data_IF_449344813984
#
_entry.id   IF_449344813984
#
_cell.length_a   1.000
_cell.length_b   1.000
_cell.length_c   1.000
_cell.angle_alpha   90.00
_cell.angle_beta   90.00
_cell.angle_gamma   90.00
#
_symmetry.space_group_name_H-M   'P 1'
#
loop_
_entity.id
_entity.type
_entity.pdbx_description
1 polymer ?
#
# COMPACT_ATOMS: atom_id res chain seq x y z
N UNK A 1 -5.16 -4.29 -26.21
CA UNK A 1 -6.21 -3.40 -25.52
C UNK A 1 -6.35 -2.16 -25.49
N UNK A 2 -6.94 -1.44 -25.60
CA UNK A 2 -7.62 0.06 -25.57
C UNK A 2 -7.62 0.46 -23.85
N UNK A 3 -6.19 0.56 -23.39
CA UNK A 3 -6.50 0.92 -22.44
C UNK A 3 -7.03 2.54 -21.27
N UNK A 4 -6.79 3.64 -22.49
CA UNK A 4 -7.57 4.42 -22.33
C UNK A 4 -8.98 4.76 -22.33
N UNK A 5 -9.65 4.29 -23.61
CA UNK A 5 -10.92 3.73 -23.66
C UNK A 5 -11.36 3.61 -22.60
N UNK A 6 -10.95 2.07 -21.74
CA UNK A 6 -11.49 1.64 -20.52
C UNK A 6 -11.19 2.68 -19.18
N UNK A 7 -10.26 3.08 -19.38
CA UNK A 7 -10.02 4.39 -18.43
C UNK A 7 -11.03 5.34 -18.34
N UNK A 8 -11.41 5.96 -19.49
CA UNK A 8 -12.27 7.38 -19.70
C UNK A 8 -13.64 6.51 -19.35
N UNK A 9 -13.93 5.22 -19.67
CA UNK A 9 -15.43 4.82 -19.71
C UNK A 9 -15.47 4.34 -17.97
N UNK A 10 -14.57 4.03 -17.38
CA UNK A 10 -14.27 3.29 -15.87
C UNK A 10 -14.56 4.89 -14.99
N UNK A 11 -14.08 5.99 -15.43
CA UNK A 11 -13.96 7.63 -15.07
C UNK A 11 -15.30 7.56 -14.64
N UNK A 12 -16.12 7.59 -16.11
CA UNK A 12 -17.28 8.43 -16.53
C UNK A 12 -18.64 7.56 -15.83
N UNK A 13 -18.17 6.05 -15.36
CA UNK A 13 -19.15 5.28 -14.39
C UNK A 13 -19.10 5.51 -13.04
N UNK A 14 -17.97 5.91 -12.43
CA UNK A 14 -17.66 6.27 -11.21
C UNK A 14 -17.80 7.76 -10.86
N UNK A 15 -18.19 9.03 -12.17
CA UNK A 15 -18.50 9.93 -11.98
C UNK A 15 -17.25 10.87 -11.60
N UNK A 16 -16.06 10.35 -12.12
CA UNK A 16 -14.57 10.87 -11.99
C UNK A 16 -14.25 11.77 -12.81
N UNK A 17 -13.68 12.79 -12.10
CA UNK A 17 -12.87 14.43 -12.92
C UNK A 17 -11.93 13.55 -13.87
N UNK A 18 -12.01 14.03 -14.78
CA UNK A 18 -10.69 13.39 -16.27
C UNK A 18 -9.75 14.39 -16.10
N UNK A 19 -8.64 14.53 -15.69
CA UNK A 19 -7.23 15.22 -15.87
C UNK A 19 -6.58 14.41 -16.71
N UNK A 20 -5.75 15.32 -17.74
CA UNK A 20 -4.57 15.11 -18.44
C UNK A 20 -3.65 14.09 -18.29
N UNK A 21 -2.82 14.74 -17.19
CA UNK A 21 -2.42 14.09 -16.34
C UNK A 21 -1.89 12.69 -15.67
N UNK A 22 -3.57 12.38 -15.45
CA UNK A 22 -3.62 10.96 -15.12
C UNK A 22 -3.92 9.39 -16.29
N UNK A 23 -4.23 10.34 -17.35
CA UNK A 23 -4.03 10.05 -18.77
C UNK A 23 -3.09 9.61 -19.63
N UNK A 24 -2.15 10.46 -18.99
CA UNK A 24 -0.57 10.31 -19.67
C UNK A 24 -0.14 8.99 -18.68
N UNK A 25 -0.50 9.28 -17.14
CA UNK A 25 0.16 7.88 -16.70
C UNK A 25 -0.26 7.08 -17.43
N UNK A 26 -1.49 6.62 -17.32
CA UNK A 26 -2.66 5.43 -18.31
C UNK A 26 -1.60 4.81 -19.32
N UNK A 27 -1.17 6.09 -20.40
CA UNK A 27 -0.49 5.98 -21.77
C UNK A 27 0.93 4.79 -21.23
N UNK A 28 1.82 5.54 -19.82
CA UNK A 28 2.93 4.85 -19.67
C UNK A 28 2.76 3.51 -19.14
N UNK A 29 1.52 3.28 -18.41
CA UNK A 29 1.34 1.67 -17.66
C UNK A 29 0.93 1.22 -18.66
N UNK A 30 0.34 1.22 -19.73
CA UNK A 30 -0.08 0.47 -20.92
C UNK A 30 1.76 0.03 -22.22
N UNK A 31 2.31 1.31 -22.46
CA UNK A 31 3.86 0.85 -22.55
C UNK A 31 4.53 0.27 -21.63
N UNK A 32 4.29 -0.11 -20.28
CA UNK A 32 5.01 -1.06 -19.43
C UNK A 32 4.76 -2.11 -19.67
N UNK A 33 3.17 -2.50 -19.53
CA UNK A 33 2.81 -3.76 -19.70
C UNK A 33 2.89 -4.04 -21.01
N UNK A 34 2.98 -3.59 -22.19
CA UNK A 34 3.39 -4.07 -23.49
C UNK A 34 4.97 -4.57 -23.60
N UNK A 35 5.78 -3.59 -22.66
CA UNK A 35 7.10 -3.89 -23.04
C UNK A 35 7.27 -5.03 -22.25
N UNK A 36 6.63 -5.39 -21.00
CA UNK A 36 6.77 -6.60 -20.08
C UNK A 36 6.08 -7.63 -20.78
N UNK A 37 4.77 -7.94 -21.42
CA UNK A 37 4.04 -8.62 -21.43
C UNK A 37 3.60 -9.27 -22.73
N UNK A 38 4.10 -8.82 -23.32
CA UNK A 38 3.16 -8.14 -24.62
C UNK A 38 4.12 -8.26 -25.95
N UNK A 39 5.39 -8.71 -25.37
CA UNK A 39 6.64 -9.31 -26.40
C UNK A 39 6.47 -10.24 -27.55
N UNK A 40 6.79 -10.06 -28.86
CA UNK A 40 6.46 -10.87 -29.70
C UNK A 40 7.85 -11.91 -29.54
N UNK A 41 8.84 -12.50 -29.82
CA UNK A 41 10.15 -13.50 -29.34
C UNK A 41 10.99 -12.70 -30.35
N UNK A 42 10.61 -12.49 -31.15
CA UNK A 42 11.26 -11.97 -32.56
C UNK A 42 11.62 -10.22 -31.77
N UNK A 43 11.02 -9.65 -31.04
CA UNK A 43 11.35 -8.09 -30.68
C UNK A 43 12.39 -7.83 -29.28
N UNK A 44 12.37 -8.93 -28.94
CA UNK A 44 13.20 -8.94 -27.47
C UNK A 44 14.45 -9.49 -28.32
N UNK A 45 15.22 -9.65 -29.30
CA UNK A 45 16.16 -9.70 -29.86
C UNK A 45 16.79 -8.76 -30.51
N UNK A 46 15.66 -7.54 -30.88
CA UNK A 46 16.59 -6.37 -31.51
C UNK A 46 16.26 -4.92 -30.63
N UNK A 47 16.29 -5.18 -29.53
CA UNK A 47 15.84 -4.45 -28.52
C UNK A 47 17.30 -4.33 -27.82
N UNK A 48 17.73 -3.06 -28.00
CA UNK A 48 19.55 -2.75 -27.25
C UNK A 48 19.49 -2.10 -25.84
N UNK A 49 17.89 -1.99 -25.63
CA UNK A 49 17.51 -1.69 -23.81
C UNK A 49 16.80 -2.86 -22.90
N UNK A 50 17.42 -2.79 -21.91
CA UNK A 50 16.39 -3.41 -21.33
C UNK A 50 14.87 -3.23 -20.62
N UNK A 51 14.14 -3.96 -20.89
CA UNK A 51 12.82 -3.22 -20.67
C UNK A 51 12.80 -3.36 -19.04
N UNK A 52 12.60 -1.92 -18.50
CA UNK A 52 12.26 -1.83 -17.04
C UNK A 52 11.08 -2.89 -16.26
N UNK A 53 11.35 -3.70 -15.42
CA UNK A 53 11.00 -4.37 -14.67
C UNK A 53 9.73 -3.84 -13.31
N UNK A 54 10.33 -2.70 -13.22
CA UNK A 54 9.61 -1.28 -12.52
C UNK A 54 8.62 -0.82 -12.61
N UNK A 55 7.72 -0.26 -12.43
CA UNK A 55 6.92 0.95 -12.63
C UNK A 55 6.47 1.64 -10.89
N UNK A 56 7.05 2.87 -11.11
CA UNK A 56 7.09 3.96 -9.47
C UNK A 56 6.20 4.90 -9.75
N UNK A 57 4.97 4.91 -9.30
CA UNK A 57 4.36 6.32 -9.40
C UNK A 57 4.46 7.11 -8.22
N UNK A 58 4.71 8.55 -8.34
CA UNK A 58 5.48 9.42 -7.36
C UNK A 58 3.71 10.44 -7.15
N UNK A 59 3.68 11.10 -6.68
CA UNK A 59 2.54 11.87 -6.16
C UNK A 59 2.07 12.43 -4.90
N UNK A 60 1.84 13.68 -4.69
CA UNK A 60 0.87 14.01 -3.73
C UNK A 60 0.05 12.89 -3.41
N UNK A 61 -0.71 13.27 -1.46
CA UNK A 61 -1.69 12.67 -1.24
C UNK A 61 -3.19 13.47 -1.68
N UNK A 62 -4.44 12.67 -2.32
CA UNK A 62 -5.13 12.34 -3.40
C UNK A 62 -5.22 12.87 -4.88
N UNK A 63 -4.04 12.77 -5.18
CA UNK A 63 -4.13 13.10 -6.67
C UNK A 63 -4.15 12.21 -7.52
N UNK A 64 -4.68 10.81 -7.10
CA UNK A 64 -5.80 9.87 -7.69
C UNK A 64 -4.47 9.00 -7.62
N UNK A 65 -3.59 8.13 -7.55
CA UNK A 65 -2.81 7.78 -7.38
C UNK A 65 -3.26 6.24 -7.38
N UNK A 66 -3.97 5.87 -6.19
CA UNK A 66 -4.18 4.43 -5.82
C UNK A 66 -5.30 4.54 -6.90
N UNK A 67 -6.00 5.48 -7.34
CA UNK A 67 -7.68 5.24 -7.84
C UNK A 67 -6.92 4.27 -9.90
N UNK A 68 -5.87 5.14 -9.86
CA UNK A 68 -5.45 4.81 -11.31
C UNK A 68 -4.72 3.45 -11.38
N UNK A 69 -3.31 3.33 -10.19
CA UNK A 69 -2.95 2.20 -10.35
C UNK A 69 -3.93 1.20 -10.17
N UNK A 70 -4.82 1.21 -8.86
CA UNK A 70 -5.80 -0.04 -9.57
C UNK A 70 -6.75 -0.46 -10.25
N UNK A 71 -7.44 1.13 -11.17
CA UNK A 71 -7.97 0.56 -12.67
C UNK A 71 -7.25 -0.62 -13.42
N UNK A 72 -5.63 0.10 -13.05
CA UNK A 72 -4.83 -0.55 -14.16
C UNK A 72 -4.81 -2.07 -13.88
N UNK A 73 -4.15 -1.87 -12.45
CA UNK A 73 -4.08 -3.84 -11.66
C UNK A 73 -5.03 -4.15 -11.76
N UNK A 74 -6.43 -4.07 -11.92
CA UNK A 74 -7.56 -4.87 -12.00
C UNK A 74 -7.73 -5.00 -13.38
N UNK A 75 -7.31 -4.63 -14.33
CA UNK A 75 -7.69 -4.94 -15.74
C UNK A 75 -6.71 -5.90 -16.32
N UNK A 76 -5.29 -6.28 -15.78
CA UNK A 76 -4.55 -7.17 -15.84
C UNK A 76 -4.87 -8.80 -15.71
N UNK A 77 -4.56 -9.58 -16.46
CA UNK A 77 -4.91 -11.15 -16.74
C UNK A 77 -3.61 -12.14 -15.80
N UNK A 78 -2.32 -11.49 -15.64
CA UNK A 78 -1.21 -12.01 -14.96
C UNK A 78 -1.70 -12.55 -13.56
N UNK A 79 -0.88 -13.35 -13.12
CA UNK A 79 -0.87 -13.85 -11.67
C UNK A 79 -0.07 -12.34 -11.19
N UNK A 80 -0.92 -11.88 -10.26
CA UNK A 80 -0.71 -10.81 -9.41
C UNK A 80 -1.43 -10.36 -8.02
N UNK A 81 -0.12 -9.62 -6.84
CA UNK A 81 -0.13 -9.54 -5.95
C UNK A 81 -0.62 -8.35 -5.39
N UNK A 82 -1.15 -7.91 -4.91
CA UNK A 82 -1.37 -6.33 -4.07
C UNK A 82 -1.37 -6.52 -3.04
N UNK A 83 -0.85 -6.06 -1.75
CA UNK A 83 -0.49 -5.71 -0.57
C UNK A 83 0.20 -4.35 -0.42
N UNK A 84 -0.15 -3.81 1.30
CA UNK A 84 0.42 -3.23 1.57
C UNK A 84 2.10 -3.24 1.81
N UNK A 85 3.36 -2.07 1.66
CA UNK A 85 4.65 -2.85 1.82
C UNK A 85 5.20 -3.41 3.17
N UNK A 86 4.32 -2.74 4.54
CA UNK A 86 4.52 -3.73 5.62
C UNK A 86 3.91 -4.97 5.77
N UNK A 87 3.17 -5.08 5.01
CA UNK A 87 2.68 -6.39 5.21
C UNK A 87 3.44 -7.37 4.27
N UNK A 88 3.96 -6.84 2.95
CA UNK A 88 5.15 -7.17 2.68
C UNK A 88 6.54 -8.02 3.26
N UNK A 89 6.70 -7.25 4.03
CA UNK A 89 7.86 -7.30 5.03
C UNK A 89 7.42 -8.47 6.12
N UNK A 90 6.25 -8.28 6.78
CA UNK A 90 6.02 -8.90 7.73
C UNK A 90 5.84 -10.35 7.16
N UNK A 91 5.32 -10.34 6.24
CA UNK A 91 5.38 -11.93 5.29
C UNK A 91 7.17 -12.40 5.19
N UNK A 92 7.53 -11.82 4.76
CA UNK A 92 9.25 -12.04 4.43
C UNK A 92 9.86 -12.51 5.86
N UNK A 93 9.41 -11.22 6.69
CA UNK A 93 10.28 -11.80 8.00
C UNK A 93 9.65 -13.01 8.59
N UNK A 94 8.60 -13.66 8.70
CA UNK A 94 7.94 -14.79 9.08
C UNK A 94 8.99 -15.63 8.21
N UNK A 95 8.50 -15.77 6.91
CA UNK A 95 9.30 -16.87 6.29
C UNK A 95 10.95 -17.33 6.45
N UNK A 96 11.66 -16.12 6.54
CA UNK A 96 13.14 -16.16 7.28
C UNK A 96 12.84 -16.47 8.72
N UNK A 97 12.15 -16.37 9.75
CA UNK A 97 12.02 -16.62 10.90
C UNK A 97 11.98 -18.31 10.98
N UNK A 98 10.90 -18.75 10.10
CA UNK A 98 10.53 -20.22 9.89
C UNK A 98 11.51 -21.11 9.32
N UNK A 99 12.06 -20.83 8.25
CA UNK A 99 13.09 -21.31 7.47
C UNK A 99 14.32 -21.95 8.19
N UNK A 100 14.75 -22.82 8.25
CA UNK A 100 15.80 -23.63 8.63
C UNK A 100 17.03 -22.98 8.13
N UNK A 101 16.83 -23.02 6.89
CA UNK A 101 17.95 -22.18 5.71
C UNK A 101 18.15 -20.82 5.16
N UNK A 102 18.97 -20.15 6.78
CA UNK A 102 19.02 -18.71 6.58
C UNK A 102 19.77 -18.13 6.02
N UNK A 103 20.41 -18.98 5.05
CA UNK A 103 21.70 -18.28 4.13
C UNK A 103 20.88 -18.38 2.83
N UNK A 104 20.12 -19.18 2.53
CA UNK A 104 19.05 -19.40 1.19
C UNK A 104 17.85 -18.56 1.47
N UNK A 105 17.65 -18.05 2.61
CA UNK A 105 15.96 -17.27 3.13
C UNK A 105 15.58 -16.47 1.91
N UNK A 106 16.28 -15.67 1.70
CA UNK A 106 15.76 -14.46 0.44
C UNK A 106 15.29 -15.15 -0.98
N UNK A 107 16.28 -16.19 -1.25
CA UNK A 107 16.37 -16.66 -2.83
C UNK A 107 15.17 -17.66 -2.78
N UNK A 108 14.73 -18.39 -1.26
CA UNK A 108 13.87 -19.09 -1.31
C UNK A 108 12.23 -18.60 -1.02
N UNK A 109 12.35 -17.14 -0.59
CA UNK A 109 10.88 -16.62 -0.55
C UNK A 109 10.47 -16.19 -2.01
N UNK A 110 11.84 -15.52 -2.53
CA UNK A 110 11.24 -15.06 -3.80
C UNK A 110 11.10 -16.04 -5.07
N UNK A 111 12.19 -17.46 -4.68
CA UNK A 111 11.37 -18.29 -5.68
C UNK A 111 9.92 -19.06 -5.31
N UNK A 112 9.19 -19.35 -4.36
CA UNK A 112 7.90 -19.27 -3.62
C UNK A 112 7.29 -18.43 -4.12
N UNK A 113 7.47 -17.11 -4.24
CA UNK A 113 6.92 -15.64 -4.45
C UNK A 113 6.63 -16.02 -6.10
N UNK A 114 7.83 -16.21 -7.04
CA UNK A 114 7.47 -16.22 -8.35
C UNK A 114 6.84 -16.80 -9.16
N UNK A 115 6.51 -18.65 -8.18
CA UNK A 115 5.12 -19.39 -8.56
C UNK A 115 4.17 -19.29 -8.72
N UNK A 116 4.11 -17.79 -7.94
CA UNK A 116 2.36 -17.57 -7.52
C UNK A 116 2.44 -16.20 -8.29
N UNK A 117 2.89 -15.15 -8.20
CA UNK A 117 3.34 -14.11 -8.51
C UNK A 117 4.09 -13.56 -9.83
N UNK A 118 3.48 -12.93 -11.12
CA UNK A 118 4.17 -12.46 -12.03
C UNK A 118 4.29 -11.32 -11.90
N UNK A 119 2.84 -10.38 -11.32
CA UNK A 119 3.08 -8.60 -10.90
C UNK A 119 2.97 -8.70 -9.55
N UNK A 120 3.69 -7.32 -8.69
CA UNK A 120 3.34 -7.38 -7.67
C UNK A 120 2.97 -5.62 -7.49
N UNK A 121 2.02 -5.57 -6.77
CA UNK A 121 1.73 -4.13 -6.61
C UNK A 121 2.17 -3.87 -5.22
N UNK A 122 2.71 -2.56 -4.55
CA UNK A 122 3.14 -2.24 -3.59
C UNK A 122 2.54 -0.64 -3.39
N UNK A 123 1.33 -0.77 -2.31
CA UNK A 123 0.74 0.50 -2.41
C UNK A 123 1.22 1.51 -0.83
N UNK A 124 1.36 2.61 -0.88
CA UNK A 124 1.98 3.14 -0.06
C UNK A 124 3.29 2.74 0.34
N UNK A 125 4.35 3.07 -0.89
CA UNK A 125 5.46 2.83 -0.39
C UNK A 125 6.70 3.54 -0.18
N UNK A 126 6.91 3.04 1.21
CA UNK A 126 7.64 3.68 2.74
C UNK A 126 8.69 2.78 3.35
N UNK A 127 9.77 3.53 3.33
CA UNK A 127 10.92 2.64 4.29
C UNK A 127 11.22 3.51 5.24
N UNK A 128 10.68 3.26 6.71
CA UNK A 128 10.80 3.58 7.58
C UNK A 128 11.42 2.49 8.99
N UNK A 129 12.15 1.87 9.10
CA UNK A 129 12.41 0.47 9.41
C UNK A 129 14.05 0.52 9.02
N UNK A 130 14.75 0.81 9.76
CA UNK A 130 16.27 0.10 9.46
C UNK A 130 16.70 -0.65 9.11
N UNK A 131 16.25 -2.39 10.08
CA UNK A 131 16.11 -3.40 9.59
C UNK A 131 15.62 -4.22 8.16
N UNK A 132 14.57 -3.39 7.68
CA UNK A 132 14.34 -3.65 6.43
C UNK A 132 15.42 -2.89 5.74
N UNK A 133 15.40 -1.46 5.32
CA UNK A 133 16.15 -0.89 4.47
C UNK A 133 17.74 -1.36 4.13
N UNK A 134 18.06 -2.20 5.54
CA UNK A 134 19.11 -2.84 5.31
C UNK A 134 19.32 -4.24 4.48
N UNK A 135 18.07 -4.89 4.45
CA UNK A 135 18.07 -5.99 3.20
C UNK A 135 17.31 -6.16 2.09
N UNK A 136 16.51 -5.09 1.94
CA UNK A 136 15.64 -4.43 0.86
C UNK A 136 16.53 -4.76 -0.62
N UNK A 137 17.86 -4.41 -0.84
CA UNK A 137 18.71 -4.11 -1.46
C UNK A 137 18.82 -5.74 -2.65
N UNK A 138 19.08 -6.81 -1.79
CA UNK A 138 19.48 -8.43 -1.65
C UNK A 138 18.31 -8.51 -2.16
N UNK A 139 16.24 -8.36 -1.83
CA UNK A 139 15.23 -8.57 -1.67
C UNK A 139 15.17 -8.24 -3.00
N UNK A 140 14.85 -7.11 -3.25
CA UNK A 140 14.32 -6.73 -4.58
C UNK A 140 15.41 -7.28 -5.78
N UNK A 141 17.11 -6.83 -5.59
CA UNK A 141 17.44 -7.78 -6.86
C UNK A 141 17.11 -8.87 -7.57
N UNK A 142 16.82 -10.07 -6.13
CA UNK A 142 16.11 -11.18 -6.38
C UNK A 142 14.82 -11.22 -7.02
N UNK A 143 14.13 -10.40 -6.63
CA UNK A 143 12.57 -10.21 -7.01
C UNK A 143 12.91 -9.85 -8.82
N UNK A 144 13.84 -8.64 -8.92
CA UNK A 144 13.77 -8.45 -10.61
C UNK A 144 14.64 -9.68 -11.49
N UNK A 145 15.89 -10.30 -10.82
CA UNK A 145 16.34 -11.70 -11.48
C UNK A 145 15.06 -12.68 -11.89
N UNK A 146 14.36 -12.69 -10.66
CA UNK A 146 12.93 -13.75 -10.97
C UNK A 146 11.59 -13.48 -11.84
N UNK A 147 12.34 -12.03 -12.43
CA UNK A 147 11.48 -11.23 -13.61
C UNK A 147 10.14 -10.86 -13.13
N UNK A 148 9.78 -11.10 -11.83
CA UNK A 148 8.86 -10.40 -11.33
C UNK A 148 8.72 -8.62 -11.69
N UNK A 149 7.46 -8.09 -12.11
CA UNK A 149 7.22 -6.98 -12.39
C UNK A 149 6.70 -6.32 -11.20
N UNK A 150 7.36 -5.17 -11.26
CA UNK A 150 6.58 -4.27 -9.56
C UNK A 150 5.93 -3.21 -9.78
N UNK A 151 5.08 -3.01 -9.12
CA UNK A 151 4.16 -1.52 -9.42
C UNK A 151 4.11 -0.83 -7.86
N UNK A 152 4.68 0.50 -7.68
CA UNK A 152 5.03 1.14 -6.75
C UNK A 152 4.11 2.11 -6.70
N UNK A 153 3.29 2.64 -5.41
CA UNK A 153 2.66 3.89 -5.17
C UNK A 153 3.84 4.56 -4.29
N UNK A 154 3.54 5.74 -4.50
CA UNK A 154 4.43 6.32 -2.77
C UNK A 154 4.47 8.00 -2.98
N UNK A 155 4.24 8.37 -2.12
CA UNK A 155 4.69 9.98 -2.07
C UNK A 155 6.37 10.66 -2.21
N UNK A 156 7.15 9.87 -2.13
CA UNK A 156 8.48 9.75 -1.95
C UNK A 156 8.85 9.58 -3.38
N UNK A 157 9.78 10.61 -3.50
CA UNK A 157 10.70 10.09 -4.81
C UNK A 157 11.90 9.29 -4.54
N UNK A 158 12.50 8.50 -5.45
CA UNK A 158 12.97 7.21 -5.21
C UNK A 158 14.20 7.63 -4.76
N UNK A 159 14.91 8.63 -5.01
CA UNK A 159 16.57 9.18 -4.75
C UNK A 159 16.04 9.81 -3.29
N UNK A 160 15.10 10.15 -2.52
CA UNK A 160 14.79 10.98 -1.54
C UNK A 160 14.08 9.57 -0.27
N UNK A 161 14.27 8.14 -0.94
CA UNK A 161 13.41 7.52 0.22
C UNK A 161 14.82 6.94 1.20
N UNK A 162 14.11 6.94 2.46
CA UNK A 162 14.68 7.00 3.42
C UNK A 162 15.76 8.03 3.95
N UNK A 163 15.11 9.45 3.57
CA UNK A 163 16.73 10.49 3.35
C UNK A 163 17.08 10.68 4.62
N UNK A 164 16.10 10.65 5.51
CA UNK A 164 16.71 11.02 7.10
C UNK A 164 17.05 9.65 8.24
N UNK A 165 17.03 8.62 7.39
CA UNK A 165 16.97 7.34 7.89
C UNK A 165 18.90 6.83 8.67
N UNK A 166 18.72 6.31 9.36
CA UNK A 166 19.81 5.51 10.16
C UNK A 166 20.52 5.30 9.43
N UNK A 167 22.23 4.85 8.93
CA UNK A 167 23.02 4.15 7.90
C UNK A 167 22.54 4.21 6.70
N UNK A 168 21.96 5.44 6.35
CA UNK A 168 21.44 5.79 4.96
C UNK A 168 22.26 5.00 3.96
N UNK A 169 23.44 5.50 4.11
CA UNK A 169 24.79 4.78 2.99
C UNK A 169 24.44 3.03 2.51
N UNK A 170 24.12 2.64 3.68
CA UNK A 170 23.62 1.18 3.36
C UNK A 170 22.24 0.55 2.75
N UNK A 171 21.30 1.94 2.44
CA UNK A 171 19.89 2.10 1.87
C UNK A 171 20.31 2.72 0.17
N UNK A 172 21.57 2.95 0.22
CA UNK A 172 21.60 3.46 -1.65
C UNK A 172 21.99 2.48 -2.25
N UNK A 173 22.74 1.27 -2.14
CA UNK A 173 22.27 0.12 -3.16
C UNK A 173 21.02 -0.16 -3.29
N UNK A 174 20.14 -0.06 -2.25
CA UNK A 174 18.59 -0.31 -3.19
C UNK A 174 17.97 0.93 -3.90
N UNK A 175 18.52 2.13 -3.66
CA UNK A 175 17.69 2.85 -4.15
C UNK A 175 18.71 3.04 -5.99
N UNK A 176 19.89 2.68 -6.28
CA UNK A 176 20.11 2.47 -7.58
C UNK A 176 20.00 1.12 -8.46
N UNK A 177 19.19 0.47 -7.33
CA UNK A 177 18.37 -1.07 -7.73
C UNK A 177 17.11 -0.17 -8.40
N UNK A 178 16.25 0.87 -7.48
CA UNK A 178 15.41 0.87 -8.05
C UNK A 178 15.24 1.98 -9.64
N UNK A 179 16.40 2.93 -9.59
CA UNK A 179 16.64 3.85 -10.36
C UNK A 179 17.14 3.05 -11.43
N UNK A 180 17.47 1.42 -11.14
CA UNK A 180 17.87 0.61 -12.61
C UNK A 180 16.53 0.06 -13.21
N UNK A 181 15.75 -0.45 -12.36
CA UNK A 181 15.01 -1.34 -12.72
C UNK A 181 13.75 -0.70 -13.09
N UNK A 182 13.06 0.27 -12.14
CA UNK A 182 11.91 1.34 -12.37
C UNK A 182 11.80 2.21 -13.00
N UNK A 183 10.67 2.18 -13.66
CA UNK A 183 10.13 3.56 -14.64
C UNK A 183 9.59 4.25 -13.79
N UNK A 184 10.34 5.82 -13.08
CA UNK A 184 9.91 6.76 -12.65
C UNK A 184 8.56 7.68 -13.18
N UNK A 185 7.96 8.00 -12.66
CA UNK A 185 7.20 8.76 -12.98
C UNK A 185 6.13 10.18 -11.79
N UNK A 186 5.98 11.21 -12.13
CA UNK A 186 5.42 11.89 -11.55
C UNK A 186 4.12 12.34 -11.39
N UNK A 187 3.10 12.21 -10.87
CA UNK A 187 1.50 12.68 -11.11
C UNK A 187 1.60 13.72 -10.31
N UNK A 188 1.86 15.21 -10.93
CA UNK A 188 1.12 16.15 -10.56
C UNK A 188 0.00 16.46 -10.42
N UNK A 189 -0.97 17.09 -9.81
CA UNK A 189 -2.47 17.22 -9.95
C UNK A 189 -2.47 18.88 -8.71
N UNK A 190 -2.79 19.78 -9.63
CA UNK A 190 -3.07 21.04 -8.41
C UNK A 190 -4.48 21.02 -7.45
N UNK A 191 -5.08 20.41 -7.41
CA UNK A 191 -6.17 20.00 -6.78
C UNK A 191 -6.31 18.76 -6.39
N UNK A 192 -7.05 18.87 -5.05
CA UNK A 192 -6.97 17.51 -3.88
C UNK A 192 -8.42 17.21 -4.07
N UNK A 193 -8.46 15.84 -4.98
CA UNK A 193 -9.71 15.52 -5.50
C UNK A 193 -10.35 14.63 -3.90
N UNK A 194 -9.61 14.52 -3.03
CA UNK A 194 -10.18 14.27 -1.67
C UNK A 194 -11.48 15.26 -1.27
N UNK A 195 -10.88 16.57 -1.52
CA UNK A 195 -11.55 17.90 -0.74
C UNK A 195 -13.33 17.80 -1.94
N UNK A 196 -13.10 17.49 -2.98
CA UNK A 196 -14.33 17.58 -4.12
C UNK A 196 -15.48 16.54 -3.80
N UNK A 197 -14.90 15.54 -3.30
CA UNK A 197 -16.11 14.09 -2.85
C UNK A 197 -16.17 13.78 -1.53
N UNK A 198 -16.57 14.99 -0.36
CA UNK A 198 -17.18 14.78 1.10
C UNK A 198 -19.03 14.39 0.44
N UNK A 199 -19.35 13.60 -0.34
CA UNK A 199 -20.64 13.38 0.24
C UNK A 199 -21.22 12.11 1.08
N UNK A 200 -21.21 12.75 2.45
CA UNK A 200 -22.12 12.00 3.22
C UNK A 200 -21.80 10.93 4.25
N UNK A 201 -20.43 11.26 4.46
CA UNK A 201 -19.91 10.81 5.94
C UNK A 201 -19.24 10.41 6.50
N UNK A 202 -19.28 12.27 7.61
CA UNK A 202 -18.15 12.70 8.24
C UNK A 202 -17.68 11.26 8.44
N UNK A 203 -16.20 11.01 8.34
CA UNK A 203 -15.37 10.36 9.14
C UNK A 203 -14.78 10.51 10.28
N UNK A 204 -14.88 11.73 9.97
CA UNK A 204 -14.37 12.98 11.44
C UNK A 204 -14.89 14.14 11.71
N UNK A 205 -15.00 13.86 13.19
CA UNK A 205 -15.93 14.76 13.90
C UNK A 205 -15.38 15.95 14.59
N UNK A 206 -15.63 16.83 14.08
CA UNK A 206 -14.90 18.39 15.03
C UNK A 206 -15.41 19.21 15.24
N UNK A 207 -15.22 20.23 15.85
CA UNK A 207 -14.48 20.07 17.42
C UNK A 207 -15.38 18.48 18.13
N UNK A 208 -14.36 18.73 18.73
CA UNK A 208 -15.06 17.82 20.22
C UNK A 208 -15.93 18.56 21.31
N UNK A 209 -17.20 18.17 21.03
CA UNK A 209 -18.28 18.85 21.71
C UNK A 209 -19.55 18.15 21.63
N UNK A 210 -20.44 18.25 22.33
CA UNK A 210 -21.88 17.45 22.32
C UNK A 210 -22.73 17.45 21.25
N UNK A 211 -22.41 18.13 20.50
CA UNK A 211 -22.90 17.61 18.94
C UNK A 211 -22.16 16.56 18.17
N UNK A 212 -20.98 16.93 18.29
CA UNK A 212 -20.03 15.62 17.84
C UNK A 212 -20.24 14.34 18.29
N UNK A 213 -20.32 14.31 19.56
CA UNK A 213 -20.40 13.47 20.72
C UNK A 213 -21.65 12.95 20.33
N UNK A 214 -23.07 13.46 20.28
CA UNK A 214 -24.24 13.34 19.61
C UNK A 214 -24.19 12.48 18.51
N UNK A 215 -23.75 12.40 17.44
CA UNK A 215 -23.49 11.92 16.21
C UNK A 215 -22.92 10.99 16.00
N UNK A 216 -21.48 11.11 16.31
CA UNK A 216 -20.71 9.59 17.32
C UNK A 216 -21.75 8.98 17.56
N UNK A 217 -22.23 8.95 18.38
CA UNK A 217 -23.09 8.27 19.62
C UNK A 217 -23.71 7.28 18.45
N UNK A 218 -25.05 7.96 17.78
CA UNK A 218 -25.31 7.86 16.72
C UNK A 218 -25.48 6.94 15.48
N UNK A 219 -23.99 7.48 14.94
CA UNK A 219 -23.30 6.28 14.33
C UNK A 219 -23.15 4.73 15.00
N UNK A 220 -22.67 5.06 15.93
CA UNK A 220 -21.95 3.74 17.10
C UNK A 220 -23.27 2.72 17.26
N UNK A 221 -24.20 3.63 17.94
CA UNK A 221 -25.60 2.68 17.79
C UNK A 221 -26.19 2.61 17.17
N UNK A 222 -25.77 2.65 15.38
CA UNK A 222 -26.53 2.24 14.22
C UNK A 222 -25.90 0.97 13.28
N UNK A 223 -24.24 0.73 13.79
CA UNK A 223 -23.04 -0.20 13.28
C UNK A 223 -23.61 -1.11 14.55
N UNK A 224 -23.77 -0.99 16.31
CA UNK A 224 -24.03 -2.09 16.96
C UNK A 224 -25.27 -1.88 17.17
N UNK A 225 -25.85 -1.96 16.51
CA UNK A 225 -27.45 -2.16 16.79
C UNK A 225 -27.33 -4.34 16.29
N UNK A 226 -27.76 -4.73 17.72
CA UNK A 226 -28.48 -6.09 18.09
C UNK A 226 -26.77 -6.82 18.26
N UNK A 227 -25.60 -6.60 18.56
CA UNK A 227 -24.30 -7.06 18.32
C UNK A 227 -24.32 -6.81 20.15
N UNK A 228 -23.89 -7.60 20.63
CA UNK A 228 -23.26 -7.69 21.98
C UNK A 228 -21.60 -7.29 22.47
N UNK A 229 -21.68 -6.34 23.57
CA UNK A 229 -19.99 -6.09 24.05
C UNK A 229 -19.83 -7.90 24.13
N UNK A 230 -18.28 -7.94 23.89
CA UNK A 230 -17.46 -8.59 24.47
C UNK A 230 -16.12 -8.50 24.46
N UNK A 231 -15.34 -8.97 24.98
CA UNK A 231 -14.29 -8.95 24.92
C UNK A 231 -13.42 -10.28 24.04
N UNK A 232 -12.56 -9.58 23.21
CA UNK A 232 -11.70 -10.43 22.10
C UNK A 232 -10.60 -10.29 22.48
N UNK A 233 -9.87 -11.62 22.27
CA UNK A 233 -8.53 -11.98 22.66
C UNK A 233 -7.83 -11.96 21.11
N UNK A 234 -6.71 -11.40 21.00
CA UNK A 234 -5.74 -11.76 19.79
C UNK A 234 -4.60 -12.15 20.01
N UNK A 235 -3.87 -13.45 19.62
CA UNK A 235 -2.68 -13.90 19.66
C UNK A 235 -2.03 -13.26 18.28
N UNK A 236 -0.69 -12.57 18.69
CA UNK A 236 0.53 -12.22 17.96
C UNK A 236 1.57 -12.25 18.33
N UNK A 237 2.23 -13.25 17.85
CA UNK A 237 3.35 -13.55 17.63
C UNK A 237 3.85 -14.06 19.42
N UNK A 238 3.31 -14.54 19.98
CA UNK A 238 3.44 -15.44 21.56
C UNK A 238 2.85 -13.86 22.48
N UNK A 239 1.87 -13.03 22.09
CA UNK A 239 1.60 -12.29 22.96
C UNK A 239 0.34 -11.94 23.11
N UNK A 240 -0.83 -11.58 23.57
CA UNK A 240 -2.31 -11.64 23.64
C UNK A 240 -2.20 -9.93 23.65
N UNK A 241 -2.87 -9.89 22.79
CA UNK A 241 -3.71 -8.21 22.51
C UNK A 241 -4.93 -8.71 23.14
N UNK A 242 -5.83 -7.71 23.91
CA UNK A 242 -7.20 -7.72 24.68
C UNK A 242 -7.84 -6.40 23.91
N UNK A 243 -8.91 -6.81 23.46
CA UNK A 243 -10.06 -5.40 22.68
C UNK A 243 -11.21 -5.87 23.69
N UNK A 244 -11.29 -4.75 24.85
CA UNK A 244 -12.41 -4.79 25.84
C UNK A 244 -13.90 -4.44 25.27
N UNK A 245 -13.70 -3.69 24.52
CA UNK A 245 -14.92 -2.59 23.60
C UNK A 245 -15.37 -3.14 21.82
N UNK A 246 -15.55 -4.64 21.88
CA UNK A 246 -15.32 -5.34 20.57
C UNK A 246 -16.72 -5.89 20.27
N UNK A 247 -17.29 -5.31 19.39
CA UNK A 247 -18.92 -5.81 19.26
C UNK A 247 -19.27 -6.20 18.07
N UNK A 248 -18.89 -7.93 17.56
CA UNK A 248 -18.87 -8.62 16.40
C UNK A 248 -18.53 -7.57 14.92
N UNK A 249 -17.37 -7.32 14.79
CA UNK A 249 -16.60 -6.35 13.79
C UNK A 249 -16.69 -5.22 13.79
N UNK A 250 -17.29 -4.47 14.95
CA UNK A 250 -17.16 -3.20 15.30
C UNK A 250 -15.91 -3.16 16.71
N UNK A 251 -15.12 -2.24 16.64
CA UNK A 251 -14.63 -1.61 17.23
C UNK A 251 -14.68 -0.38 17.94
N UNK A 252 -14.79 -0.18 19.79
CA UNK A 252 -14.45 1.19 19.54
C UNK A 252 -13.14 1.31 20.69
N UNK A 253 -12.01 2.35 20.36
CA UNK A 253 -10.73 2.68 21.20
C UNK A 253 -11.20 4.24 21.56
N UNK A 254 -9.80 4.48 22.67
CA UNK A 254 -10.07 5.73 23.22
C UNK A 254 -8.15 5.67 22.23
N UNK A 255 -7.92 6.89 21.92
CA UNK A 255 -6.92 7.42 21.37
C UNK A 255 -5.85 6.59 21.83
N UNK A 256 -5.40 7.15 22.94
CA UNK A 256 -4.34 6.20 24.27
C UNK A 256 -4.08 4.53 24.25
N UNK A 257 -5.57 4.35 24.30
CA UNK A 257 -5.29 2.80 24.08
C UNK A 257 -5.06 2.04 23.06
N UNK A 258 -4.72 2.83 21.60
CA UNK A 258 -4.39 2.40 20.29
C UNK A 258 -2.89 3.20 19.81
N UNK A 259 -2.83 3.88 20.76
CA UNK A 259 -1.60 5.04 19.86
C UNK A 259 -0.43 4.90 20.61
N UNK A 260 -1.10 5.42 22.57
CA UNK A 260 0.24 5.37 23.55
C UNK A 260 0.49 3.81 24.07
N UNK A 261 0.13 2.80 23.55
CA UNK A 261 0.64 1.33 23.58
C UNK A 261 1.88 1.35 22.31
N UNK A 262 3.03 0.05 23.30
CA UNK A 262 3.68 -0.59 22.17
C UNK A 262 2.78 -1.03 21.19
N UNK A 263 2.17 -0.42 20.25
CA UNK A 263 1.61 -1.64 19.10
C UNK A 263 2.30 -1.48 18.10
N UNK A 264 2.70 -2.43 17.18
CA UNK A 264 3.45 -2.49 15.73
C UNK A 264 2.55 -2.85 14.84
N UNK A 265 3.36 -2.43 13.59
CA UNK A 265 2.05 -2.95 12.56
C UNK A 265 1.65 -4.09 12.64
N UNK A 266 2.30 -4.96 12.91
CA UNK A 266 0.88 -6.26 12.80
C UNK A 266 0.14 -6.39 13.75
N UNK A 267 0.06 -5.43 15.14
CA UNK A 267 -1.22 -5.38 15.77
C UNK A 267 -2.18 -4.84 15.35
N UNK A 268 -1.94 -3.60 14.08
CA UNK A 268 -3.05 -2.67 13.75
C UNK A 268 -3.93 -3.55 12.44
N UNK A 269 -2.94 -4.51 11.53
CA UNK A 269 -3.36 -5.17 10.84
C UNK A 269 -4.32 -6.43 11.16
N UNK A 270 -3.58 -7.05 12.68
CA UNK A 270 -4.93 -8.12 13.46
C UNK A 270 -6.14 -7.47 13.61
N UNK A 271 -6.00 -5.99 13.88
CA UNK A 271 -7.08 -5.43 14.31
C UNK A 271 -7.92 -5.24 13.38
N UNK A 272 -6.84 -4.54 12.69
CA UNK A 272 -8.24 -4.12 10.97
C UNK A 272 -8.89 -5.62 10.35
N UNK A 273 -7.98 -6.71 10.61
CA UNK A 273 -8.59 -8.11 9.64
C UNK A 273 -9.92 -8.80 10.51
N UNK A 274 -10.39 -8.17 11.61
CA UNK A 274 -11.39 -9.15 12.46
C UNK A 274 -12.33 -7.89 12.09
N UNK A 275 -12.10 -6.81 12.15
CA UNK A 275 -13.07 -5.36 11.50
C UNK A 275 -13.64 -4.55 10.85
N UNK A 276 -15.03 -4.53 10.81
CA UNK A 276 -15.52 -3.75 10.07
C UNK A 276 -15.69 -2.06 9.71
N UNK A 277 -15.88 -1.97 11.13
CA UNK A 277 -15.34 -0.57 11.83
C UNK A 277 -14.69 -0.31 12.90
N UNK A 278 -13.98 0.47 12.76
CA UNK A 278 -13.27 1.34 13.81
C UNK A 278 -13.24 2.58 14.45
N UNK A 279 -13.94 2.88 15.37
CA UNK A 279 -14.60 3.96 16.35
C UNK A 279 -13.26 4.44 17.39
N UNK A 280 -12.42 5.72 16.62
CA UNK A 280 -11.49 6.46 18.00
C UNK A 280 -12.08 7.37 18.63
N UNK A 281 -12.19 7.75 19.30
CA UNK A 281 -12.01 8.69 20.37
C UNK A 281 -11.63 9.63 20.90
N UNK A 282 -11.57 11.10 21.64
CA UNK A 282 -10.55 11.90 22.05
C UNK A 282 -9.28 12.13 21.69
N UNK A 283 -9.23 11.88 20.17
CA UNK A 283 -8.25 12.34 19.51
C UNK A 283 -7.77 13.89 19.76
N UNK A 284 -6.65 14.11 20.13
CA UNK A 284 -5.72 14.94 20.25
C UNK A 284 -5.91 16.16 19.00
N UNK A 285 -5.54 17.22 18.71
CA UNK A 285 -5.62 17.69 18.40
C UNK A 285 -3.64 17.80 17.78
N UNK A 286 -3.05 17.81 16.93
CA UNK A 286 -2.04 17.83 16.16
C UNK A 286 -1.63 19.07 15.94
N UNK A 287 -0.30 19.31 16.37
CA UNK A 287 0.20 20.58 15.89
C UNK A 287 1.14 20.38 14.85
N UNK A 288 1.61 21.34 13.87
CA UNK A 288 2.15 21.60 12.81
C UNK A 288 3.63 21.30 13.37
N UNK A 289 4.53 20.29 14.19
CA UNK A 289 5.53 20.30 14.03
C UNK A 289 6.13 19.09 13.20
#
# INVERSE_FOLDING_TARGET
MNLNKLFLNHCEDKQYEINQNQIDIIDKLKDFYSNNFNQNFLKKFFKKEKSKLGFYLVGDVGVGKTMILNFFFNTLKEKKLRLHFNEFMIKFHNHIFENKDKENGIKNFVKDLSKKTEILYFDEFQVTNIVDAMILGRLFEKIFEENIKVIFSSNILIKDLYKDGLQRDQFIPFIKILENYCFQKELLIDEDYRSSKNVNLERFLSPIDKSTNFIFNKYFRKVTKNKKKTLKILEIKGRQLRLENFYDGVIKFNFDELFNKNLGSEDYIAIADISDFIFIINLPKFDKN
#
